data_IF_904462824536
#
_entry.id   IF_904462824536
#
_cell.length_a   1.000
_cell.length_b   1.000
_cell.length_c   1.000
_cell.angle_alpha   90.00
_cell.angle_beta   90.00
_cell.angle_gamma   90.00
#
_symmetry.space_group_name_H-M   'P 1'
#
loop_
_entity.id
_entity.type
_entity.pdbx_description
1 polymer ?
#
# COMPACT_ATOMS: atom_id res chain seq x y z
N UNK A 1 4.21 -14.27 -10.02
CA UNK A 1 5.16 -14.04 -8.83
C UNK A 1 4.55 -12.80 -8.74
N UNK A 2 4.29 -11.96 -9.49
CA UNK A 2 3.55 -10.08 -9.81
C UNK A 2 2.52 -10.28 -8.91
N UNK A 3 1.45 -10.89 -8.82
CA UNK A 3 0.17 -11.21 -8.36
C UNK A 3 0.73 -11.21 -6.58
N UNK A 4 1.82 -12.06 -6.04
CA UNK A 4 1.89 -12.35 -4.62
C UNK A 4 2.78 -10.71 -3.65
N UNK A 5 3.09 -10.28 -4.87
CA UNK A 5 4.16 -8.64 -4.35
C UNK A 5 2.39 -7.96 -4.09
N UNK A 6 1.80 -7.62 -5.16
CA UNK A 6 0.32 -7.12 -5.14
C UNK A 6 0.11 -7.17 -4.27
N UNK A 7 -0.67 -8.47 -3.80
CA UNK A 7 -1.54 -9.04 -2.70
C UNK A 7 -0.90 -8.33 -1.09
N UNK A 8 0.86 -8.67 -1.20
CA UNK A 8 1.58 -8.05 -0.20
C UNK A 8 0.98 -6.44 -0.25
N UNK A 9 0.72 -5.80 -1.07
CA UNK A 9 0.85 -4.42 -1.16
C UNK A 9 -0.51 -4.02 -0.40
N UNK A 10 -1.54 -4.86 -0.61
CA UNK A 10 -2.74 -5.21 -0.20
C UNK A 10 -2.75 -5.09 0.98
N UNK A 11 -2.17 -6.33 1.84
CA UNK A 11 -2.50 -6.37 3.13
C UNK A 11 -1.42 -5.37 4.06
N UNK A 12 -0.43 -4.78 3.58
CA UNK A 12 0.63 -3.85 4.33
C UNK A 12 0.21 -3.12 4.91
N UNK A 13 -0.84 -1.80 4.76
CA UNK A 13 -1.17 -1.11 5.46
C UNK A 13 -1.78 -1.22 6.41
N UNK A 14 -2.90 -2.71 6.45
CA UNK A 14 -3.41 -3.37 7.56
C UNK A 14 -2.34 -3.60 8.50
N UNK A 15 -1.93 -4.49 8.06
CA UNK A 15 -0.92 -5.33 9.50
C UNK A 15 0.09 -3.64 9.81
N UNK A 16 0.60 -2.94 9.39
CA UNK A 16 1.26 -2.07 9.78
C UNK A 16 0.59 -1.30 10.58
N UNK A 17 -0.88 -0.53 10.25
CA UNK A 17 -1.57 -0.20 11.15
C UNK A 17 -2.11 -1.00 12.67
N UNK A 18 -2.21 -2.10 12.45
CA UNK A 18 -2.38 -3.33 13.84
C UNK A 18 -0.78 -3.38 14.53
N UNK A 19 -0.16 -3.62 14.11
CA UNK A 19 1.46 -3.79 14.85
C UNK A 19 1.41 -2.71 15.10
N UNK A 20 1.41 -1.04 15.04
CA UNK A 20 1.41 0.19 15.14
C UNK A 20 0.49 0.01 16.38
N UNK A 21 -0.56 -0.22 16.19
CA UNK A 21 -1.73 -0.11 17.40
C UNK A 21 -1.37 -0.93 18.55
N UNK A 22 -0.89 -2.26 18.57
CA UNK A 22 -0.34 -2.95 19.16
C UNK A 22 1.05 -2.33 19.88
N UNK A 23 1.75 -1.49 19.64
CA UNK A 23 3.30 -0.65 19.52
C UNK A 23 4.21 -1.77 19.68
N UNK A 24 4.06 -2.57 18.55
CA UNK A 24 4.91 -3.59 18.29
C UNK A 24 6.22 -2.72 17.64
N UNK A 25 5.91 -1.71 16.54
CA UNK A 25 6.91 -0.95 15.88
C UNK A 25 6.59 0.79 16.40
N UNK A 26 7.44 1.19 16.50
CA UNK A 26 7.80 2.60 16.38
C UNK A 26 7.19 3.48 15.42
N UNK A 27 6.73 4.61 15.51
CA UNK A 27 6.02 5.06 14.31
C UNK A 27 6.72 5.91 13.70
N UNK A 28 7.93 6.26 13.39
CA UNK A 28 8.94 6.16 12.62
C UNK A 28 8.70 5.05 11.29
N UNK A 29 9.50 3.89 12.16
CA UNK A 29 9.06 2.88 11.17
C UNK A 29 8.14 2.28 10.25
N UNK A 30 7.30 2.58 11.43
CA UNK A 30 5.91 2.05 10.84
C UNK A 30 5.63 3.07 8.92
N UNK A 31 5.66 4.50 9.53
CA UNK A 31 6.43 5.50 8.39
C UNK A 31 6.73 5.31 7.60
N UNK A 32 8.16 4.60 7.79
CA UNK A 32 9.00 4.74 6.90
C UNK A 32 8.72 3.25 5.70
N UNK A 33 7.96 2.24 6.04
CA UNK A 33 7.61 0.91 5.78
C UNK A 33 6.57 1.03 4.81
N UNK A 34 5.32 2.16 5.59
CA UNK A 34 4.29 2.76 4.92
C UNK A 34 4.48 3.58 3.34
N UNK A 35 5.69 4.49 3.42
CA UNK A 35 5.76 5.30 2.92
C UNK A 35 6.44 4.30 1.17
N UNK A 36 7.52 3.41 1.60
CA UNK A 36 7.94 2.61 0.71
C UNK A 36 7.19 2.22 0.21
N UNK A 37 6.33 1.17 0.64
CA UNK A 37 5.16 0.56 0.18
C UNK A 37 4.57 1.39 -0.76
N UNK A 38 4.05 2.11 -0.18
CA UNK A 38 3.05 3.46 -0.92
C UNK A 38 3.77 4.23 -2.49
N UNK A 39 5.17 4.31 -2.94
CA UNK A 39 6.16 4.27 -3.61
C UNK A 39 6.20 3.44 -4.66
N UNK A 40 6.23 2.18 -4.16
CA UNK A 40 6.04 1.07 -5.02
C UNK A 40 4.63 0.37 -5.22
N UNK A 41 3.65 0.86 -4.68
CA UNK A 41 2.18 1.64 -5.86
C UNK A 41 2.21 2.37 -6.47
N UNK A 42 2.56 3.49 -6.19
CA UNK A 42 2.22 4.55 -7.21
C UNK A 42 3.07 4.38 -8.36
N UNK A 43 4.01 3.52 -7.95
CA UNK A 43 5.03 3.14 -9.54
C UNK A 43 4.30 2.20 -10.17
N UNK A 44 3.62 1.66 -9.95
CA UNK A 44 2.51 0.19 -10.22
C UNK A 44 1.28 0.75 -11.11
N UNK A 45 0.56 1.85 -10.20
CA UNK A 45 -0.43 2.77 -10.84
C UNK A 45 -0.02 3.32 -11.82
N UNK A 46 1.25 4.22 -12.10
CA UNK A 46 1.80 5.04 -13.53
C UNK A 46 2.14 3.62 -14.20
N UNK A 47 2.29 2.74 -14.61
CA UNK A 47 2.78 1.97 -14.86
C UNK A 47 1.52 1.49 -15.90
N UNK A 48 0.35 0.89 -15.14
CA UNK A 48 -0.46 0.61 -15.46
C UNK A 48 -1.24 1.91 -16.26
N UNK A 49 -1.29 2.93 -15.71
CA UNK A 49 -1.92 3.94 -16.07
C UNK A 49 -1.54 4.17 -17.83
N UNK A 50 0.19 3.87 -17.60
CA UNK A 50 0.93 4.23 -19.19
C UNK A 50 0.29 2.80 -20.26
N UNK A 51 0.26 1.75 -19.19
CA UNK A 51 -0.28 0.77 -20.22
C UNK A 51 -1.65 0.51 -20.97
N UNK A 52 -2.35 1.26 -20.20
CA UNK A 52 -4.06 1.73 -20.82
C UNK A 52 -3.60 2.98 -21.43
N UNK A 53 -2.81 3.69 -21.36
CA UNK A 53 -3.02 4.97 -22.81
C UNK A 53 -2.41 4.54 -23.86
N UNK A 54 -1.28 3.27 -23.72
CA UNK A 54 -1.14 2.62 -25.26
C UNK A 54 0.44 3.58 -25.10
N UNK A 55 0.81 3.55 -24.21
CA UNK A 55 2.41 4.45 -24.21
C UNK A 55 3.67 3.29 -24.16
N UNK A 56 3.21 2.23 -23.56
CA UNK A 56 3.83 0.73 -23.17
C UNK A 56 3.40 -0.19 -23.35
N UNK A 57 3.74 -1.05 -24.40
CA UNK A 57 3.21 -2.42 -24.65
C UNK A 57 3.81 -3.35 -23.57
N UNK A 58 3.05 -3.52 -22.70
CA UNK A 58 3.25 -4.64 -22.03
C UNK A 58 2.00 -5.66 -22.46
N UNK A 59 3.46 -7.03 -22.55
CA UNK A 59 3.05 -7.77 -23.39
C UNK A 59 2.81 -8.69 -21.39
N UNK A 60 1.67 -8.57 -21.14
CA UNK A 60 0.98 -9.13 -19.70
C UNK A 60 0.46 -10.42 -19.86
N UNK A 61 1.48 -11.35 -19.97
CA UNK A 61 1.30 -12.62 -20.05
C UNK A 61 0.55 -13.26 -18.68
N UNK A 62 1.16 -12.58 -17.59
CA UNK A 62 1.09 -12.68 -16.32
C UNK A 62 -0.10 -12.01 -15.06
N UNK A 63 -1.07 -12.78 -14.74
CA UNK A 63 -2.18 -12.23 -14.12
C UNK A 63 -1.33 -11.16 -12.80
N UNK A 64 -2.12 -9.91 -13.20
CA UNK A 64 -1.90 -8.94 -11.75
C UNK A 64 -3.24 -8.23 -11.51
N UNK A 65 -3.46 -7.70 -10.37
CA UNK A 65 -4.08 -7.01 -9.36
C UNK A 65 -4.74 -5.60 -10.09
N UNK A 66 -3.26 -4.89 -10.20
CA UNK A 66 -3.49 -3.40 -10.58
C UNK A 66 -3.38 -3.53 -12.11
N UNK A 67 -3.18 -4.08 -13.09
CA UNK A 67 -2.62 -3.78 -14.49
C UNK A 67 -3.41 -4.58 -15.29
N UNK A 68 -4.45 -4.11 -15.70
CA UNK A 68 -5.21 -4.93 -16.65
C UNK A 68 -7.04 -4.39 -17.08
N UNK A 69 -7.40 -4.14 -17.83
CA UNK A 69 -8.84 -4.06 -18.61
C UNK A 69 -10.29 -4.21 -17.99
N UNK A 70 -10.14 -5.03 -16.72
CA UNK A 70 -11.22 -5.21 -15.98
C UNK A 70 -11.28 -3.79 -15.13
N UNK A 71 -12.76 -3.89 -14.53
CA UNK A 71 -13.40 -2.14 -13.92
C UNK A 71 -12.71 -2.24 -12.41
N UNK A 72 -12.69 -3.61 -11.73
CA UNK A 72 -12.10 -3.57 -10.59
C UNK A 72 -10.42 -3.27 -10.01
N UNK A 73 -9.48 -3.16 -11.55
CA UNK A 73 -8.38 -2.57 -11.36
C UNK A 73 -7.99 -1.34 -11.75
N UNK A 74 -9.34 -0.23 -12.23
CA UNK A 74 -9.67 0.91 -12.05
C UNK A 74 -10.35 1.34 -10.91
N UNK A 75 -10.51 0.84 -9.67
CA UNK A 75 -11.09 1.31 -8.79
C UNK A 75 -10.68 0.70 -7.72
N UNK A 76 -9.55 -0.36 -7.92
CA UNK A 76 -9.01 -1.11 -6.59
C UNK A 76 -7.37 -0.34 -6.30
N UNK A 77 -6.80 0.10 -6.99
CA UNK A 77 -5.57 0.90 -7.43
C UNK A 77 -5.78 2.40 -6.45
N UNK A 78 -6.66 3.22 -7.25
CA UNK A 78 -7.11 4.53 -6.02
C UNK A 78 -7.77 4.56 -5.16
N UNK A 79 -8.91 3.28 -4.75
CA UNK A 79 -9.05 2.57 -3.15
C UNK A 79 -7.86 2.54 -2.01
N UNK A 80 -7.36 1.56 -2.85
CA UNK A 80 -5.83 1.12 -2.02
C UNK A 80 -4.73 2.76 -1.57
N UNK A 81 -4.66 3.20 -2.92
CA UNK A 81 -4.13 4.47 -2.75
C UNK A 81 -4.25 5.52 -1.63
N UNK A 82 -5.69 5.58 -1.33
CA UNK A 82 -6.21 6.66 -0.35
C UNK A 82 -6.11 5.94 0.69
N UNK A 83 -5.68 4.13 0.93
CA UNK A 83 -6.09 3.56 2.20
C UNK A 83 -4.57 3.53 2.49
N UNK A 84 -3.86 3.96 2.24
CA UNK A 84 -1.99 4.27 2.27
C UNK A 84 -1.56 5.57 3.10
N UNK A 85 -2.53 6.35 2.19
CA UNK A 85 -2.65 8.02 2.59
C UNK A 85 -3.02 7.88 4.12
N UNK A 86 -4.76 7.10 4.57
CA UNK A 86 -5.00 6.99 5.15
C UNK A 86 -4.44 6.85 6.61
N UNK A 87 -3.48 5.44 6.40
CA UNK A 87 -2.90 4.84 7.71
C UNK A 87 -1.63 6.07 7.59
N UNK A 88 -0.68 6.62 6.61
CA UNK A 88 -0.07 7.40 6.83
C UNK A 88 -0.28 8.70 7.93
N UNK A 89 -1.94 9.26 7.88
CA UNK A 89 -2.27 10.18 8.62
C UNK A 89 -2.71 9.89 9.66
N UNK A 90 -3.13 8.37 10.11
CA UNK A 90 -3.25 7.77 11.36
C UNK A 90 -1.90 7.85 12.05
N UNK A 91 -0.99 7.51 11.54
CA UNK A 91 0.52 7.03 11.92
C UNK A 91 0.87 8.33 12.57
N UNK A 92 0.64 9.52 11.78
CA UNK A 92 1.36 10.83 12.32
C UNK A 92 0.40 11.91 13.17
N UNK A 93 -1.07 11.30 13.21
CA UNK A 93 -1.69 11.99 14.53
C UNK A 93 -1.94 11.01 15.34
N UNK A 94 -2.00 9.81 15.55
CA UNK A 94 -1.76 8.87 16.58
C UNK A 94 -0.33 9.08 17.08
N UNK A 95 -0.32 9.87 18.09
CA UNK A 95 1.02 9.63 19.44
C UNK A 95 0.69 7.74 19.78
N UNK A 96 2.26 7.35 20.09
CA UNK A 96 1.91 5.65 20.48
C UNK A 96 1.43 5.88 21.41
N UNK A 97 0.05 5.74 22.22
CA UNK A 97 0.18 5.23 23.21
C UNK A 97 1.27 4.37 24.24
N UNK A 98 2.08 5.45 24.72
CA UNK A 98 2.49 5.21 25.98
C UNK A 98 2.31 3.85 26.77
N UNK A 99 2.78 2.69 26.44
CA UNK A 99 2.50 1.53 27.88
C UNK A 99 3.18 2.32 29.01
N UNK A 100 1.26 3.12 29.70
CA UNK A 100 2.07 3.59 31.35
C UNK A 100 2.00 1.94 31.37
N UNK A 101 2.85 2.06 32.92
CA UNK A 101 2.82 1.06 33.91
C UNK A 101 2.19 0.03 34.00
N UNK A 102 2.86 -0.99 33.76
CA UNK A 102 2.69 -1.97 34.93
C UNK A 102 4.04 -2.27 35.86
N UNK A 103 4.42 -2.04 36.96
CA UNK A 103 4.81 -2.14 38.04
C UNK A 103 6.54 -3.06 38.39
#
# INVERSE_FOLDING_TARGET
>A
MIIYLELILVVTPLFILLLFAKGWIASNTAKLITSLALLALSSELLYSCFAVLGLIDIDIQQSTLFIGTEMWNVVLGPALFLFYIYVLTELTIIKPKKQGSSH
#
